data_IF_513836304274
#
_entry.id   IF_513836304274
#
_cell.length_a   1.000
_cell.length_b   1.000
_cell.length_c   1.000
_cell.angle_alpha   90.00
_cell.angle_beta   90.00
_cell.angle_gamma   90.00
#
_symmetry.space_group_name_H-M   'P 1'
#
loop_
_entity.id
_entity.type
_entity.pdbx_description
1 polymer ?
#
# COMPACT_ATOMS: atom_id res chain seq x y z
N UNK A 1 -31.44 44.60 13.23
CA UNK A 1 -29.84 44.02 14.11
C UNK A 1 -30.18 42.34 14.23
N UNK A 2 -29.88 41.51 13.96
CA UNK A 2 -29.80 39.70 13.38
C UNK A 2 -28.81 39.61 14.82
N UNK A 3 -29.09 39.16 16.13
CA UNK A 3 -28.87 38.88 17.02
C UNK A 3 -28.37 36.94 17.13
N UNK A 4 -26.75 37.49 16.62
CA UNK A 4 -26.19 36.49 16.66
C UNK A 4 -25.50 35.07 18.11
N UNK A 5 -26.57 34.20 17.99
CA UNK A 5 -26.98 33.06 19.09
C UNK A 5 -25.41 32.67 19.61
N UNK A 6 -25.37 32.88 20.96
CA UNK A 6 -23.83 32.93 21.86
C UNK A 6 -23.82 31.62 21.66
N UNK A 7 -24.68 30.93 21.42
CA UNK A 7 -24.35 28.92 21.12
C UNK A 7 -23.99 28.83 19.72
N UNK A 8 -24.02 29.52 18.56
CA UNK A 8 -23.31 29.03 16.97
C UNK A 8 -21.71 29.75 17.82
N UNK A 9 -21.22 30.69 18.45
CA UNK A 9 -20.20 30.85 18.95
C UNK A 9 -19.48 30.35 19.51
N UNK A 10 -20.14 29.40 20.40
CA UNK A 10 -19.49 28.52 21.43
C UNK A 10 -19.05 26.98 20.22
N UNK A 11 -20.04 26.68 19.61
CA UNK A 11 -20.21 25.55 18.69
C UNK A 11 -18.91 25.63 18.02
N UNK A 12 -18.95 27.13 17.55
CA UNK A 12 -17.72 27.33 16.32
C UNK A 12 -16.28 27.28 16.95
N UNK A 13 -16.07 27.45 18.15
CA UNK A 13 -14.67 27.12 18.91
C UNK A 13 -14.24 26.16 19.25
N UNK A 14 -15.18 25.50 19.35
CA UNK A 14 -15.22 23.95 20.00
C UNK A 14 -14.69 23.04 18.39
N UNK A 15 -15.80 23.25 17.77
CA UNK A 15 -15.67 22.45 16.17
C UNK A 15 -14.85 23.15 15.57
N UNK A 16 -12.99 22.75 15.59
CA UNK A 16 -12.17 23.00 14.86
C UNK A 16 -12.05 22.11 14.28
N UNK A 17 -12.94 21.44 12.94
CA UNK A 17 -12.82 20.79 12.01
C UNK A 17 -11.35 20.26 11.44
N UNK A 18 -10.59 21.68 11.05
CA UNK A 18 -9.06 21.15 10.71
C UNK A 18 -7.97 20.82 11.50
N UNK A 19 -8.30 20.89 12.75
CA UNK A 19 -7.24 20.33 14.17
C UNK A 19 -7.65 19.08 14.27
N UNK A 20 -9.09 18.91 14.28
CA UNK A 20 -9.41 17.54 15.02
C UNK A 20 -9.70 16.38 13.82
N UNK A 21 -9.41 16.99 12.48
CA UNK A 21 -9.13 16.28 11.23
C UNK A 21 -7.80 15.56 10.91
N UNK A 22 -7.19 16.71 11.44
CA UNK A 22 -5.68 16.54 11.27
C UNK A 22 -5.47 16.62 9.62
N UNK A 23 -5.89 17.87 8.87
CA UNK A 23 -5.88 18.37 7.55
C UNK A 23 -4.75 17.36 7.05
N UNK A 24 -3.13 18.23 7.79
CA UNK A 24 -1.98 18.31 6.86
C UNK A 24 -1.63 16.44 6.56
N UNK A 25 -1.69 15.90 7.94
CA UNK A 25 -1.95 14.44 7.59
C UNK A 25 -2.49 13.43 6.56
N UNK A 26 -4.31 14.03 6.68
CA UNK A 26 -4.71 12.96 5.45
C UNK A 26 -4.33 14.02 4.17
N UNK A 27 -4.41 15.28 3.88
CA UNK A 27 -3.60 15.36 2.98
C UNK A 27 -2.44 15.06 2.18
N UNK A 28 -1.26 14.73 3.66
CA UNK A 28 -0.20 14.35 2.87
C UNK A 28 -0.64 12.31 2.09
N UNK A 29 -1.64 11.99 3.20
CA UNK A 29 -1.56 10.45 2.79
C UNK A 29 -2.65 10.34 1.50
N UNK A 30 -3.45 11.44 1.53
CA UNK A 30 -3.94 11.58 -0.30
C UNK A 30 -3.18 11.75 -1.49
N UNK A 31 -2.33 12.50 -1.12
CA UNK A 31 -1.04 12.69 -1.99
C UNK A 31 -0.21 11.60 -2.08
N UNK A 32 0.15 10.80 -1.41
CA UNK A 32 1.05 9.66 -1.47
C UNK A 32 0.16 8.55 -1.88
N UNK A 33 -1.28 8.66 -1.29
CA UNK A 33 -1.90 7.27 -2.11
C UNK A 33 -2.48 7.62 -3.83
N UNK A 34 -2.79 9.26 -4.08
CA UNK A 34 -2.71 9.06 -5.60
C UNK A 34 -1.16 9.24 -6.48
N UNK A 35 0.06 9.44 -5.69
CA UNK A 35 1.23 9.71 -6.32
C UNK A 35 1.59 7.77 -6.77
N UNK A 36 1.04 7.27 -5.90
CA UNK A 36 1.23 6.06 -5.53
C UNK A 36 0.08 5.07 -6.88
N UNK A 37 -0.76 5.75 -6.88
CA UNK A 37 -1.81 5.37 -8.23
C UNK A 37 -1.17 5.51 -9.26
N UNK A 38 -1.06 6.92 -9.55
CA UNK A 38 -0.52 7.29 -10.49
C UNK A 38 0.45 6.55 -10.77
N UNK A 39 1.61 6.37 -10.47
CA UNK A 39 2.96 5.44 -10.67
C UNK A 39 2.47 4.02 -11.03
N UNK A 40 1.45 3.38 -10.69
CA UNK A 40 1.06 1.88 -10.86
C UNK A 40 0.72 2.29 -12.08
N UNK A 41 -0.52 3.22 -12.67
CA UNK A 41 -1.04 3.29 -14.09
C UNK A 41 -0.68 3.71 -15.15
N UNK A 42 0.24 4.94 -14.63
CA UNK A 42 0.58 5.54 -15.38
C UNK A 42 2.08 4.91 -15.86
N UNK A 43 2.71 4.57 -17.43
CA UNK A 43 3.61 4.53 -17.87
C UNK A 43 4.57 5.32 -17.09
N UNK A 44 5.57 4.89 -16.25
CA UNK A 44 6.62 5.83 -16.45
C UNK A 44 7.10 6.49 -17.42
N UNK A 45 7.13 7.68 -17.75
CA UNK A 45 7.58 8.17 -19.02
C UNK A 45 8.96 8.35 -18.75
N UNK A 46 9.84 7.87 -19.42
CA UNK A 46 10.99 7.75 -19.25
C UNK A 46 11.92 8.70 -18.82
N UNK A 47 12.14 9.17 -17.54
CA UNK A 47 12.81 10.65 -17.20
C UNK A 47 14.14 10.93 -18.54
N UNK A 48 13.84 12.03 -19.99
CA UNK A 48 14.72 12.44 -20.35
C UNK A 48 16.23 12.61 -19.43
N UNK A 49 16.66 11.71 -19.95
CA UNK A 49 18.01 11.68 -18.56
C UNK A 49 18.46 10.92 -17.88
N UNK A 50 17.58 9.62 -17.74
CA UNK A 50 17.99 8.63 -16.62
C UNK A 50 18.77 7.33 -17.65
N UNK A 51 19.62 6.77 -17.58
CA UNK A 51 20.23 6.09 -18.09
C UNK A 51 19.24 5.01 -18.30
N UNK A 52 19.49 3.88 -19.37
CA UNK A 52 18.52 2.30 -19.47
C UNK A 52 18.39 1.86 -18.27
N UNK A 53 17.69 1.83 -17.57
CA UNK A 53 17.08 0.73 -16.55
C UNK A 53 18.10 -0.14 -15.98
N UNK A 54 18.91 0.27 -15.60
CA UNK A 54 19.79 -0.43 -14.30
C UNK A 54 19.38 -1.77 -14.10
N UNK A 55 20.59 -2.78 -15.48
CA UNK A 55 19.59 -4.27 -15.24
C UNK A 55 19.70 -4.62 -13.78
N UNK A 56 18.97 -6.03 -13.75
CA UNK A 56 19.06 -6.51 -12.03
C UNK A 56 20.59 -7.13 -12.39
N UNK A 57 21.39 -7.43 -13.35
CA UNK A 57 22.46 -7.47 -13.34
C UNK A 57 23.87 -6.75 -12.35
N UNK A 58 23.45 -5.49 -13.09
CA UNK A 58 24.10 -4.16 -12.71
C UNK A 58 24.15 -3.58 -11.25
N UNK A 59 22.07 -4.01 -10.21
CA UNK A 59 22.35 -3.82 -9.25
C UNK A 59 22.22 -5.25 -8.55
N UNK A 60 22.76 -6.00 -9.14
CA UNK A 60 22.76 -7.20 -8.53
C UNK A 60 24.97 -7.47 -7.96
N UNK A 61 25.23 -6.81 -8.96
CA UNK A 61 26.87 -6.79 -9.08
C UNK A 61 27.09 -5.24 -7.75
N UNK A 62 25.93 -4.01 -8.20
CA UNK A 62 26.58 -3.34 -7.22
C UNK A 62 26.17 -3.43 -5.24
N UNK A 63 25.26 -4.21 -5.26
CA UNK A 63 24.78 -4.79 -3.89
C UNK A 63 25.80 -6.02 -3.22
N UNK A 64 26.58 -6.80 -4.51
CA UNK A 64 27.74 -7.69 -3.86
C UNK A 64 26.75 -9.15 -4.20
N UNK A 65 25.49 -9.12 -4.39
CA UNK A 65 24.29 -10.30 -3.89
C UNK A 65 24.77 -11.52 -4.62
N UNK A 66 25.35 -12.69 -4.20
CA UNK A 66 25.48 -13.77 -4.63
C UNK A 66 23.82 -14.20 -5.31
N UNK A 67 23.91 -15.39 -6.38
CA UNK A 67 22.67 -15.52 -6.63
C UNK A 67 21.89 -16.05 -5.57
N UNK A 68 22.73 -16.93 -4.66
CA UNK A 68 22.20 -17.63 -3.42
C UNK A 68 21.10 -17.36 -2.43
N UNK A 69 22.08 -15.53 -2.34
CA UNK A 69 21.55 -14.77 -1.18
C UNK A 69 20.21 -14.13 -1.81
N UNK A 70 20.45 -13.74 -3.52
CA UNK A 70 19.19 -13.50 -3.85
C UNK A 70 17.99 -14.24 -3.86
N UNK A 71 18.09 -15.84 -4.56
CA UNK A 71 17.06 -16.91 -4.20
C UNK A 71 16.59 -17.08 -2.34
N UNK A 72 16.93 -16.83 -1.75
CA UNK A 72 16.67 -17.20 0.14
C UNK A 72 16.09 -15.84 0.39
N UNK A 73 16.26 -14.56 -0.04
CA UNK A 73 15.80 -13.51 0.01
C UNK A 73 14.24 -13.29 -0.84
N UNK A 74 14.38 -13.91 -1.96
CA UNK A 74 12.60 -14.20 -2.49
C UNK A 74 11.93 -15.47 -2.36
N UNK A 75 12.44 -16.41 -1.55
CA UNK A 75 11.79 -17.45 -0.86
C UNK A 75 11.43 -16.71 0.27
N UNK A 76 12.29 -15.65 1.49
CA UNK A 76 11.65 -15.53 2.43
C UNK A 76 10.49 -14.36 2.42
N UNK A 77 10.61 -13.59 1.09
CA UNK A 77 9.47 -12.28 1.01
C UNK A 77 8.21 -12.61 0.42
N UNK A 78 8.30 -14.26 -0.39
CA UNK A 78 7.42 -15.05 -0.52
C UNK A 78 6.47 -15.21 0.38
N UNK A 79 6.72 -15.82 1.57
CA UNK A 79 6.90 -16.16 2.87
C UNK A 79 6.45 -15.24 3.57
N UNK A 80 6.86 -14.41 3.79
CA UNK A 80 6.00 -12.98 4.80
C UNK A 80 5.10 -12.43 4.12
N UNK A 81 4.65 -12.61 2.72
CA UNK A 81 3.73 -12.14 1.74
C UNK A 81 2.95 -13.20 2.61
N UNK A 82 2.37 -14.32 2.60
CA UNK A 82 1.83 -15.42 2.76
C UNK A 82 1.07 -14.93 3.99
N UNK A 83 2.06 -14.86 5.09
CA UNK A 83 1.92 -14.88 6.40
C UNK A 83 1.14 -13.16 6.68
N UNK A 84 1.31 -12.21 5.64
CA UNK A 84 0.75 -10.94 5.57
C UNK A 84 -0.62 -11.41 5.60
N UNK A 85 -1.18 -12.02 4.01
CA UNK A 85 -2.73 -12.29 4.11
C UNK A 85 -2.93 -13.19 4.61
N UNK A 86 -2.57 -14.47 5.79
CA UNK A 86 -3.26 -15.43 6.76
C UNK A 86 -3.03 -13.85 7.80
N UNK A 87 -2.48 -13.17 8.34
CA UNK A 87 -2.52 -11.73 8.88
C UNK A 87 -4.23 -11.32 8.56
N UNK A 88 -4.20 -10.58 7.70
CA UNK A 88 -4.85 -9.87 6.96
C UNK A 88 -6.57 -10.50 7.10
N UNK A 89 -6.75 -11.91 6.80
CA UNK A 89 -7.95 -12.83 6.70
C UNK A 89 -8.30 -12.90 8.32
N UNK A 90 -7.52 -13.29 9.06
CA UNK A 90 -7.50 -12.96 10.76
C UNK A 90 -8.26 -11.31 11.42
N UNK A 91 -7.49 -10.56 11.05
CA UNK A 91 -7.80 -9.47 11.23
C UNK A 91 -9.34 -8.93 11.09
N UNK A 92 -9.60 -9.72 9.70
CA UNK A 92 -10.90 -9.78 8.92
C UNK A 92 -12.21 -10.44 9.54
N UNK A 93 -11.81 -11.38 9.58
CA UNK A 93 -12.64 -12.50 10.25
C UNK A 93 -13.01 -11.88 11.69
N UNK A 94 -11.84 -11.00 12.61
CA UNK A 94 -12.27 -10.81 13.75
C UNK A 94 -12.95 -9.53 13.71
N UNK A 95 -12.82 -8.54 12.46
CA UNK A 95 -13.69 -7.07 12.46
C UNK A 95 -15.16 -7.72 11.69
N UNK A 96 -15.42 -8.82 11.31
CA UNK A 96 -17.06 -9.42 10.82
C UNK A 96 -17.36 -9.78 11.94
N UNK A 97 -16.72 -10.79 13.43
CA UNK A 97 -16.96 -11.24 14.66
C UNK A 97 -17.46 -9.52 15.26
N UNK A 98 -16.92 -8.93 15.32
CA UNK A 98 -16.94 -7.00 16.09
C UNK A 98 -18.32 -7.00 15.81
N UNK A 99 -18.53 -7.20 14.73
CA UNK A 99 -19.81 -6.51 13.79
C UNK A 99 -20.56 -7.23 13.89
N UNK A 100 -21.10 -8.11 14.60
CA UNK A 100 -22.64 -9.22 14.62
C UNK A 100 -22.41 -8.57 16.53
N UNK A 101 -21.51 -8.11 17.05
CA UNK A 101 -21.50 -7.40 18.68
C UNK A 101 -22.01 -6.07 18.52
N UNK A 102 -22.22 -5.43 17.30
CA UNK A 102 -23.01 -4.03 16.77
C UNK A 102 -21.85 -3.24 17.39
N UNK A 103 -20.83 -3.56 17.68
CA UNK A 103 -19.33 -2.28 17.39
C UNK A 103 -18.86 -1.77 16.27
N UNK A 104 -19.87 -1.22 15.92
CA UNK A 104 -19.63 -0.33 14.04
C UNK A 104 -18.29 -0.08 13.97
N UNK A 105 -17.98 0.79 15.26
CA UNK A 105 -16.49 1.92 15.55
C UNK A 105 -15.67 0.89 15.63
N UNK A 106 -15.65 -0.44 16.28
CA UNK A 106 -14.48 -1.38 16.50
C UNK A 106 -14.68 -2.19 14.90
N UNK A 107 -15.36 -2.79 14.62
CA UNK A 107 -15.52 -3.01 12.92
C UNK A 107 -14.14 -2.18 11.87
N UNK A 108 -15.23 -0.61 12.02
CA UNK A 108 -14.47 0.19 10.93
C UNK A 108 -12.65 0.29 10.94
N UNK A 109 -12.72 0.26 12.63
CA UNK A 109 -10.77 0.37 12.77
C UNK A 109 -10.20 -0.44 12.67
N UNK A 110 -10.89 -1.96 12.52
CA UNK A 110 -10.27 -3.77 12.25
C UNK A 110 -10.28 -3.54 10.99
N UNK A 111 -11.53 -2.87 10.14
CA UNK A 111 -11.54 -3.45 8.51
C UNK A 111 -10.00 -2.43 7.90
N UNK A 112 -9.84 -1.31 8.51
CA UNK A 112 -8.45 -0.18 7.91
C UNK A 112 -7.50 -0.57 8.38
N UNK A 113 -7.17 -1.49 9.45
CA UNK A 113 -5.93 -2.75 10.04
C UNK A 113 -5.93 -4.13 8.75
N UNK A 114 -7.15 -4.19 8.41
CA UNK A 114 -7.03 -5.63 7.38
C UNK A 114 -6.93 -4.44 5.69
N UNK A 115 -6.90 -3.65 5.70
CA UNK A 115 -6.46 -2.67 4.33
C UNK A 115 -4.88 -2.75 4.45
N UNK A 116 -4.67 -1.75 5.59
CA UNK A 116 -2.79 -1.98 5.79
C UNK A 116 -2.41 -3.12 5.72
N UNK A 117 -2.35 -4.24 6.21
CA UNK A 117 -2.30 -5.57 6.03
C UNK A 117 -2.29 -6.20 4.57
N UNK A 118 -2.93 -5.71 3.75
CA UNK A 118 -3.35 -6.27 2.87
C UNK A 118 -2.18 -5.67 1.61
N UNK A 119 -2.05 -4.03 2.00
CA UNK A 119 -1.19 -3.17 1.03
C UNK A 119 0.13 -4.06 1.37
N UNK A 120 0.21 -4.43 2.46
CA UNK A 120 1.68 -4.99 2.90
C UNK A 120 2.33 -5.88 1.88
N UNK A 121 0.93 -6.73 1.88
CA UNK A 121 1.10 -8.59 1.79
C UNK A 121 1.16 -8.25 0.02
N UNK A 122 0.64 -6.86 -0.39
CA UNK A 122 0.51 -6.69 -1.84
C UNK A 122 2.15 -6.53 -2.07
N UNK A 123 2.65 -5.75 -1.39
CA UNK A 123 4.17 -5.17 -1.33
C UNK A 123 5.11 -6.05 -1.41
N UNK A 124 5.11 -7.58 -0.79
CA UNK A 124 5.78 -8.20 -0.48
C UNK A 124 5.94 -8.95 -1.60
N UNK A 125 4.51 -9.76 -2.48
CA UNK A 125 4.23 -10.36 -3.55
C UNK A 125 4.90 -9.41 -4.91
N UNK A 126 4.68 -8.50 -4.62
CA UNK A 126 5.15 -7.43 -5.55
C UNK A 126 6.61 -7.64 -5.48
N UNK A 127 7.56 -7.39 -4.76
CA UNK A 127 9.25 -7.74 -4.36
C UNK A 127 9.30 -9.07 -5.06
N UNK A 128 8.98 -9.68 -4.85
CA UNK A 128 9.24 -11.39 -4.95
C UNK A 128 9.26 -11.08 -6.56
N UNK A 129 7.69 -10.84 -6.96
CA UNK A 129 7.65 -11.25 -8.49
C UNK A 129 8.53 -9.97 -9.25
N UNK A 130 9.11 -9.11 -8.80
CA UNK A 130 10.03 -8.25 -9.55
C UNK A 130 11.38 -9.02 -9.36
N UNK A 131 11.69 -10.00 -8.30
CA UNK A 131 13.00 -10.75 -8.13
C UNK A 131 13.10 -12.06 -8.96
N UNK A 132 11.63 -12.10 -9.17
CA UNK A 132 11.67 -13.64 -9.81
C UNK A 132 11.71 -13.38 -11.12
N UNK A 133 11.44 -12.28 -12.00
CA UNK A 133 11.62 -11.91 -13.27
C UNK A 133 13.08 -11.75 -13.60
N UNK A 134 13.87 -11.55 -12.54
CA UNK A 134 15.29 -10.18 -12.55
C UNK A 134 14.72 -8.87 -13.29
N UNK A 135 13.67 -8.36 -13.94
CA UNK A 135 13.24 -7.02 -14.06
C UNK A 135 12.50 -6.23 -13.01
N UNK A 136 13.80 -4.74 -13.08
CA UNK A 136 13.42 -3.71 -11.97
C UNK A 136 12.21 -2.90 -12.85
N UNK A 137 11.19 -2.52 -12.72
CA UNK A 137 10.24 -1.48 -13.21
C UNK A 137 8.96 -2.49 -14.06
N UNK A 138 8.82 -3.85 -13.67
CA UNK A 138 7.76 -4.47 -14.04
C UNK A 138 6.13 -3.75 -13.97
N UNK A 139 5.45 -3.25 -15.04
CA UNK A 139 4.10 -2.84 -14.65
C UNK A 139 3.36 -3.40 -14.11
N UNK A 140 2.25 -2.53 -13.22
CA UNK A 140 1.10 -3.42 -12.30
C UNK A 140 0.38 -4.17 -13.25
N UNK A 141 -0.06 -3.82 -14.62
CA UNK A 141 -0.80 -4.93 -15.57
C UNK A 141 -0.04 -5.98 -15.78
N UNK A 142 1.70 -5.79 -16.22
CA UNK A 142 2.48 -6.92 -16.30
C UNK A 142 2.04 -7.98 -15.26
N UNK A 143 2.65 -7.56 -13.81
CA UNK A 143 2.40 -8.19 -12.61
C UNK A 143 1.09 -9.19 -12.30
N UNK A 144 -0.15 -8.24 -12.60
CA UNK A 144 -1.54 -8.93 -12.49
C UNK A 144 -1.62 -9.76 -13.67
N UNK A 145 -1.64 -9.69 -14.64
CA UNK A 145 -1.68 -10.88 -15.45
C UNK A 145 -0.93 -11.97 -15.88
N UNK A 146 0.76 -11.80 -15.54
CA UNK A 146 1.61 -12.72 -15.44
C UNK A 146 2.12 -13.75 -13.89
N UNK A 147 2.35 -12.56 -12.70
CA UNK A 147 2.18 -13.09 -11.93
C UNK A 147 0.41 -13.33 -10.86
N UNK A 148 -0.62 -13.08 -10.96
CA UNK A 148 -1.97 -13.31 -10.49
C UNK A 148 -2.37 -14.78 -11.55
N UNK A 149 -2.84 -14.01 -12.55
CA UNK A 149 -3.81 -14.82 -13.35
C UNK A 149 -2.60 -15.52 -14.50
N UNK A 150 -1.26 -15.94 -13.82
CA UNK A 150 -0.35 -17.41 -14.80
C UNK A 150 -0.67 -17.04 -16.21
N UNK A 151 -0.64 -15.50 -16.97
CA UNK A 151 -1.27 -15.60 -17.99
C UNK A 151 0.01 -16.10 -18.82
N UNK A 152 0.28 -17.25 -19.92
CA UNK A 152 1.72 -17.14 -20.70
C UNK A 152 1.35 -16.81 -21.37
N UNK A 153 2.42 -16.28 -22.62
CA UNK A 153 2.84 -15.60 -23.46
C UNK A 153 1.94 -15.62 -24.31
#
# INVERSE_FOLDING_TARGET
MKKRSRIVNLITRIINVRRWFDWERMRAFTLYLVNGFKRLFLPQEKVEGETPTESFSEAAELLHLSDENIIAKQKALFRLSIIMVLAALLIFAYAVYQLFYGSIRAFLVSLVVTFIALVLAFRYHFWYYQIKNRRLGCTFNEWYRQGLLGGKK
#
